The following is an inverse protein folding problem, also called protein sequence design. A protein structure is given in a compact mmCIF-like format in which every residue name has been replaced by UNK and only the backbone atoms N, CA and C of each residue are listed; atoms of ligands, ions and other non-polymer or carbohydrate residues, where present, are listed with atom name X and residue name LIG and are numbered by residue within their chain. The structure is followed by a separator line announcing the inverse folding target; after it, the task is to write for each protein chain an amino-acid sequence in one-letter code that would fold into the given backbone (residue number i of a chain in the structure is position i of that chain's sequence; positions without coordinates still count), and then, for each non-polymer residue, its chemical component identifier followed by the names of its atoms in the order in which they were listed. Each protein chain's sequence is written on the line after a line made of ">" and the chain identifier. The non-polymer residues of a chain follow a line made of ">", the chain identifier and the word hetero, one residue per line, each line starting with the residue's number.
data_IF_648167728222
#
_entry.id   IF_648167728222
#
_cell.length_a   1.000
_cell.length_b   1.000
_cell.length_c   1.000
_cell.angle_alpha   90.00
_cell.angle_beta   90.00
_cell.angle_gamma   90.00
#
_symmetry.space_group_name_H-M   'P 1'
#
loop_
_entity.id
_entity.type
_entity.pdbx_description
1 polymer ?
#
# COMPACT_ATOMS: atom_id res chain seq x y z
N UNK A 1 -67.20 127.29 -100.50
CA UNK A 1 -68.06 126.14 -100.57
C UNK A 1 -66.92 124.94 -101.23
N UNK A 2 -66.03 124.73 -101.45
CA UNK A 2 -64.62 123.95 -101.83
C UNK A 2 -63.96 124.00 -100.37
N UNK A 3 -63.75 125.03 -100.23
CA UNK A 3 -62.54 125.44 -98.85
C UNK A 3 -62.96 124.59 -97.62
N UNK A 4 -64.04 124.50 -97.23
CA UNK A 4 -64.61 124.18 -96.17
C UNK A 4 -64.54 122.52 -95.95
N UNK A 5 -64.89 122.57 -97.23
CA UNK A 5 -64.99 120.27 -97.60
C UNK A 5 -63.51 119.72 -96.97
N UNK A 6 -62.37 121.08 -97.92
CA UNK A 6 -61.30 120.68 -97.50
C UNK A 6 -60.81 120.72 -95.99
N UNK A 7 -61.11 121.55 -95.68
CA UNK A 7 -60.58 121.92 -94.32
C UNK A 7 -61.23 120.54 -93.50
N UNK A 8 -62.88 120.17 -93.70
CA UNK A 8 -63.53 119.22 -93.24
C UNK A 8 -62.77 118.07 -92.79
N UNK A 9 -62.34 117.63 -94.32
CA UNK A 9 -61.38 116.59 -94.50
C UNK A 9 -60.46 116.79 -94.17
N UNK A 10 -59.63 117.71 -93.61
CA UNK A 10 -58.43 117.80 -93.15
C UNK A 10 -58.60 117.88 -92.04
N UNK A 11 -59.49 117.73 -91.20
CA UNK A 11 -59.70 117.82 -89.57
C UNK A 11 -60.33 116.18 -89.32
N UNK A 12 -60.84 115.87 -90.47
CA UNK A 12 -60.84 114.29 -90.26
C UNK A 12 -59.70 113.54 -90.59
N UNK A 13 -58.92 113.55 -91.35
CA UNK A 13 -57.84 113.09 -91.39
C UNK A 13 -56.43 113.42 -90.15
N UNK A 14 -56.44 114.09 -89.64
CA UNK A 14 -56.06 114.72 -88.17
C UNK A 14 -56.66 113.64 -87.01
N UNK A 15 -57.83 113.76 -87.37
CA UNK A 15 -58.82 112.55 -85.91
C UNK A 15 -58.20 111.25 -86.32
N UNK A 16 -58.60 110.82 -87.68
CA UNK A 16 -57.29 109.48 -88.53
C UNK A 16 -56.46 109.30 -87.61
N UNK A 17 -55.32 110.49 -87.86
CA UNK A 17 -54.04 110.62 -87.41
C UNK A 17 -54.12 110.16 -86.27
N UNK A 18 -55.24 111.05 -85.27
CA UNK A 18 -54.55 110.86 -84.15
C UNK A 18 -55.00 109.39 -83.52
N UNK A 19 -56.41 108.70 -83.96
CA UNK A 19 -56.53 107.67 -83.92
C UNK A 19 -55.73 106.31 -84.09
N UNK A 20 -55.07 106.28 -84.77
CA UNK A 20 -53.59 105.82 -85.56
C UNK A 20 -52.47 105.45 -84.76
N UNK A 21 -52.02 106.98 -84.36
CA UNK A 21 -51.59 107.25 -83.17
C UNK A 21 -51.67 106.70 -81.37
N UNK A 22 -53.23 106.98 -81.28
CA UNK A 22 -53.59 106.00 -80.16
C UNK A 22 -53.85 104.62 -79.82
N UNK A 23 -53.55 104.13 -81.07
CA UNK A 23 -53.62 102.51 -81.70
C UNK A 23 -52.48 101.97 -81.74
N UNK A 24 -51.67 102.67 -82.01
CA UNK A 24 -50.26 102.75 -81.98
C UNK A 24 -49.09 102.62 -80.53
N UNK A 25 -49.80 103.63 -79.84
CA UNK A 25 -49.72 103.47 -78.76
C UNK A 25 -50.35 102.53 -77.36
N UNK A 26 -51.30 101.99 -78.17
CA UNK A 26 -52.17 100.56 -77.40
C UNK A 26 -51.55 99.22 -78.18
N UNK A 27 -50.88 99.23 -78.65
CA UNK A 27 -50.15 98.05 -79.50
C UNK A 27 -48.84 98.33 -78.76
N UNK A 28 -48.27 99.33 -79.01
CA UNK A 28 -46.67 99.15 -78.36
C UNK A 28 -47.16 98.55 -76.31
N UNK A 29 -48.08 99.07 -75.91
CA UNK A 29 -48.02 98.83 -74.69
C UNK A 29 -48.63 97.56 -74.63
N UNK A 30 -49.50 96.90 -75.20
CA UNK A 30 -49.55 95.42 -75.08
C UNK A 30 -48.58 94.60 -75.58
N UNK A 31 -47.47 95.24 -76.61
CA UNK A 31 -46.09 94.03 -76.67
C UNK A 31 -44.96 94.43 -75.97
N UNK A 32 -45.18 95.71 -74.91
CA UNK A 32 -44.12 95.61 -73.52
C UNK A 32 -45.09 94.64 -73.07
N UNK A 33 -46.21 94.59 -72.65
CA UNK A 33 -46.92 93.87 -71.39
C UNK A 33 -46.48 92.51 -72.03
N UNK A 34 -46.60 91.92 -72.99
CA UNK A 34 -46.51 90.59 -73.66
C UNK A 34 -44.93 90.33 -73.51
N UNK A 35 -43.98 91.26 -73.87
CA UNK A 35 -42.42 90.86 -73.61
C UNK A 35 -42.38 90.40 -71.99
N UNK A 36 -42.90 91.55 -71.41
CA UNK A 36 -42.59 91.50 -69.47
C UNK A 36 -43.49 89.66 -69.25
N UNK A 37 -44.55 89.48 -69.77
CA UNK A 37 -44.92 88.46 -69.73
C UNK A 37 -44.20 86.70 -70.03
N UNK A 38 -43.72 87.20 -71.10
CA UNK A 38 -42.58 85.99 -72.24
C UNK A 38 -41.28 86.33 -70.85
N UNK A 39 -40.78 87.29 -70.63
CA UNK A 39 -39.33 87.36 -69.97
C UNK A 39 -39.94 86.70 -68.06
N UNK A 40 -41.10 86.53 -67.27
CA UNK A 40 -41.75 86.37 -66.65
C UNK A 40 -41.66 84.35 -66.50
N UNK A 41 -42.15 84.53 -67.88
CA UNK A 41 -42.73 82.64 -67.92
C UNK A 41 -40.85 82.06 -68.52
N UNK A 42 -39.68 83.22 -69.11
CA UNK A 42 -38.59 82.75 -68.94
C UNK A 42 -37.62 82.49 -67.64
N UNK A 43 -38.21 83.34 -66.72
CA UNK A 43 -37.81 82.77 -65.96
C UNK A 43 -38.51 82.40 -64.93
N UNK A 44 -39.25 82.14 -64.44
CA UNK A 44 -40.53 80.33 -63.84
C UNK A 44 -39.74 79.39 -64.59
N UNK A 45 -39.72 79.88 -65.51
CA UNK A 45 -39.59 78.07 -66.13
C UNK A 45 -37.78 78.05 -66.11
N UNK A 46 -37.02 78.51 -65.76
CA UNK A 46 -35.30 78.61 -65.39
C UNK A 46 -35.80 78.28 -63.52
N UNK A 47 -36.35 78.70 -63.18
CA UNK A 47 -36.80 78.21 -61.65
C UNK A 47 -37.56 76.69 -61.37
N UNK A 48 -38.30 76.29 -62.60
CA UNK A 48 -38.27 75.53 -62.26
C UNK A 48 -37.56 74.36 -62.71
N UNK A 49 -36.74 74.54 -63.62
CA UNK A 49 -35.68 73.73 -64.30
C UNK A 49 -34.41 73.90 -63.11
N UNK A 50 -34.45 74.27 -62.79
CA UNK A 50 -32.87 74.74 -61.31
C UNK A 50 -34.27 73.42 -60.37
N UNK A 51 -35.11 73.82 -59.74
CA UNK A 51 -36.03 73.13 -58.72
C UNK A 51 -36.10 71.71 -59.33
N UNK A 52 -36.02 71.05 -60.44
CA UNK A 52 -36.30 69.78 -61.10
C UNK A 52 -34.37 69.42 -60.95
N UNK A 53 -33.84 69.71 -61.34
CA UNK A 53 -32.01 69.89 -61.11
C UNK A 53 -32.07 69.28 -59.55
N UNK A 54 -32.34 70.42 -58.53
CA UNK A 54 -32.39 70.13 -57.48
C UNK A 54 -32.58 68.43 -56.86
N UNK A 55 -33.73 68.46 -56.89
CA UNK A 55 -34.60 67.23 -56.49
C UNK A 55 -34.41 66.05 -57.33
N UNK A 56 -33.59 66.48 -58.15
CA UNK A 56 -33.09 64.82 -59.05
C UNK A 56 -31.53 64.66 -58.73
N UNK A 57 -30.91 65.77 -57.98
CA UNK A 57 -29.37 65.54 -56.86
C UNK A 57 -30.16 64.83 -55.70
N UNK A 58 -31.17 65.21 -54.97
CA UNK A 58 -31.73 65.11 -53.80
C UNK A 58 -31.77 63.57 -53.89
N UNK A 59 -32.99 63.13 -54.82
CA UNK A 59 -33.26 61.77 -55.31
C UNK A 59 -31.72 60.59 -55.64
N UNK A 60 -30.75 60.93 -56.09
CA UNK A 60 -29.41 60.42 -55.52
C UNK A 60 -28.51 60.44 -54.54
N UNK A 61 -28.61 61.45 -54.09
CA UNK A 61 -28.54 61.57 -53.09
C UNK A 61 -29.26 60.28 -51.66
N UNK A 62 -30.29 60.55 -51.63
CA UNK A 62 -31.35 59.27 -51.20
C UNK A 62 -30.99 57.93 -51.45
N UNK A 63 -31.48 58.14 -52.44
CA UNK A 63 -31.16 56.22 -53.24
C UNK A 63 -29.59 55.63 -52.73
N UNK A 64 -28.40 56.74 -52.71
CA UNK A 64 -27.24 56.49 -52.31
C UNK A 64 -27.04 55.96 -50.89
N UNK A 65 -27.56 56.71 -49.87
CA UNK A 65 -27.90 56.46 -48.62
C UNK A 65 -28.73 55.24 -48.15
N UNK A 66 -30.01 54.92 -49.53
CA UNK A 66 -30.43 53.94 -49.35
C UNK A 66 -30.17 52.71 -49.30
N UNK A 67 -29.01 52.54 -50.41
CA UNK A 67 -27.92 51.31 -50.87
C UNK A 67 -26.55 51.17 -49.69
N UNK A 68 -26.62 52.32 -49.23
CA UNK A 68 -25.64 52.67 -47.58
C UNK A 68 -26.45 51.42 -46.51
N UNK A 69 -27.91 51.78 -46.21
CA UNK A 69 -28.18 50.86 -45.63
C UNK A 69 -28.69 50.01 -45.82
N UNK A 70 -29.11 49.33 -46.86
CA UNK A 70 -29.07 47.74 -47.33
C UNK A 70 -27.38 46.96 -47.20
N UNK A 71 -26.09 47.87 -47.34
CA UNK A 71 -25.45 47.08 -47.27
C UNK A 71 -25.01 47.06 -45.85
N UNK A 72 -25.14 47.75 -44.58
CA UNK A 72 -25.04 47.25 -43.43
C UNK A 72 -25.87 46.37 -42.90
N UNK A 73 -27.44 46.63 -43.53
CA UNK A 73 -28.08 45.44 -42.76
C UNK A 73 -27.88 43.93 -43.04
N UNK A 74 -27.43 43.75 -44.12
CA UNK A 74 -26.53 42.64 -44.73
C UNK A 74 -25.57 42.09 -43.73
N UNK A 75 -24.39 43.52 -43.47
CA UNK A 75 -23.21 43.32 -42.87
C UNK A 75 -23.59 43.04 -41.18
N UNK A 76 -24.94 43.56 -40.75
CA UNK A 76 -25.37 43.04 -39.45
C UNK A 76 -26.05 41.41 -39.46
N UNK A 77 -26.61 41.08 -40.40
CA UNK A 77 -27.26 40.10 -40.24
C UNK A 77 -25.90 38.78 -40.33
N UNK A 78 -25.15 38.95 -41.52
CA UNK A 78 -23.99 37.88 -41.22
C UNK A 78 -22.83 38.57 -39.61
N UNK A 79 -23.11 39.38 -38.51
CA UNK A 79 -22.20 39.43 -37.59
C UNK A 79 -23.38 38.86 -36.38
N UNK A 80 -24.63 38.39 -36.39
CA UNK A 80 -25.96 37.88 -35.90
C UNK A 80 -25.69 36.48 -35.79
N UNK A 81 -25.81 36.51 -36.79
CA UNK A 81 -25.43 34.60 -37.42
C UNK A 81 -23.85 34.20 -36.93
N UNK A 82 -23.03 35.66 -37.07
CA UNK A 82 -21.18 34.74 -36.50
C UNK A 82 -21.37 34.58 -34.67
N UNK A 83 -22.06 35.53 -34.15
CA UNK A 83 -22.31 35.60 -32.73
C UNK A 83 -23.65 34.37 -32.61
N UNK A 84 -24.46 34.10 -32.64
CA UNK A 84 -25.21 32.98 -32.69
C UNK A 84 -24.71 31.49 -32.89
N UNK A 85 -23.57 31.57 -34.11
CA UNK A 85 -22.28 30.05 -34.52
C UNK A 85 -21.41 30.00 -32.72
N UNK A 86 -21.03 31.55 -32.01
CA UNK A 86 -20.51 31.41 -31.60
C UNK A 86 -20.60 31.19 -30.19
N UNK A 87 -22.15 31.60 -29.86
CA UNK A 87 -22.93 31.42 -28.86
C UNK A 87 -22.95 29.59 -28.66
N UNK A 88 -23.29 29.17 -29.75
CA UNK A 88 -23.67 27.56 -29.88
C UNK A 88 -22.11 26.58 -29.39
N UNK A 89 -21.11 27.32 -30.15
CA UNK A 89 -19.81 27.03 -29.60
C UNK A 89 -19.22 27.06 -28.17
N UNK A 90 -19.70 28.12 -27.55
CA UNK A 90 -19.56 28.24 -26.15
C UNK A 90 -19.92 27.27 -25.05
N UNK A 91 -21.30 27.15 -25.89
CA UNK A 91 -22.38 26.47 -25.04
C UNK A 91 -21.87 24.97 -24.78
N UNK A 92 -21.56 24.56 -26.29
CA UNK A 92 -20.85 22.75 -26.32
C UNK A 92 -19.85 23.00 -25.55
N UNK A 93 -19.37 23.90 -25.64
CA UNK A 93 -17.76 23.81 -25.01
C UNK A 93 -17.63 23.89 -23.00
N UNK A 94 -18.80 24.61 -23.06
CA UNK A 94 -19.15 24.62 -21.71
C UNK A 94 -20.08 23.57 -21.26
N UNK A 95 -21.03 22.85 -21.92
CA UNK A 95 -21.57 21.21 -21.87
C UNK A 95 -20.22 20.21 -21.72
N UNK A 96 -19.35 20.14 -22.46
CA UNK A 96 -17.94 19.84 -22.71
C UNK A 96 -17.37 19.48 -21.14
N UNK A 97 -17.24 21.19 -20.43
CA UNK A 97 -16.61 20.90 -19.31
C UNK A 97 -17.44 20.33 -18.36
N UNK A 98 -18.52 20.75 -17.88
CA UNK A 98 -19.54 20.02 -16.91
C UNK A 98 -19.54 18.72 -17.15
N UNK A 99 -19.12 18.10 -18.27
CA UNK A 99 -19.18 16.54 -18.52
C UNK A 99 -17.92 16.04 -17.67
N UNK A 100 -16.52 17.05 -18.06
CA UNK A 100 -15.13 16.84 -17.55
C UNK A 100 -15.18 16.37 -15.83
N UNK A 101 -15.74 17.65 -15.17
CA UNK A 101 -16.32 18.18 -13.95
C UNK A 101 -17.08 17.08 -13.34
N UNK A 102 -17.82 17.03 -13.59
CA UNK A 102 -18.23 15.14 -12.69
C UNK A 102 -17.86 14.07 -13.32
N UNK A 103 -16.70 13.84 -14.35
CA UNK A 103 -16.21 12.81 -13.93
C UNK A 103 -15.21 12.69 -13.16
N UNK A 104 -14.34 14.17 -12.82
CA UNK A 104 -13.36 14.26 -11.76
C UNK A 104 -13.91 13.92 -10.30
N UNK A 105 -15.27 14.69 -10.17
CA UNK A 105 -16.31 13.89 -8.66
C UNK A 105 -16.41 12.43 -8.51
N UNK A 106 -16.34 11.50 -10.12
CA UNK A 106 -16.88 10.19 -9.60
C UNK A 106 -15.39 10.23 -9.40
N UNK A 107 -14.29 10.14 -10.17
CA UNK A 107 -13.23 9.50 -9.80
C UNK A 107 -12.05 10.16 -8.27
N UNK A 108 -12.69 10.93 -7.73
CA UNK A 108 -12.52 11.49 -6.39
C UNK A 108 -12.95 10.76 -5.17
N UNK A 109 -14.23 10.76 -5.20
CA UNK A 109 -15.15 9.42 -4.53
C UNK A 109 -14.69 8.37 -4.50
N UNK A 110 -14.11 7.81 -5.68
CA UNK A 110 -13.39 6.48 -6.05
C UNK A 110 -12.33 6.10 -5.48
N UNK A 111 -11.79 7.44 -5.75
CA UNK A 111 -10.10 7.44 -4.32
C UNK A 111 -10.75 7.74 -3.08
N UNK A 112 -11.68 8.63 -2.65
CA UNK A 112 -11.90 8.92 -1.26
C UNK A 112 -12.08 7.02 -0.94
N UNK A 113 -12.75 6.49 -1.70
CA UNK A 113 -13.40 4.74 -1.37
C UNK A 113 -12.08 4.01 -0.99
N UNK A 114 -11.19 4.02 -1.93
CA UNK A 114 -10.41 3.32 -1.72
C UNK A 114 -9.09 3.68 -0.94
N UNK A 115 -9.35 4.65 -0.21
CA UNK A 115 -8.36 5.55 0.95
C UNK A 115 -9.11 4.88 2.08
N UNK A 116 -10.36 5.26 2.23
CA UNK A 116 -11.37 4.38 3.38
C UNK A 116 -10.89 2.97 3.48
N UNK A 117 -10.78 2.06 2.54
CA UNK A 117 -10.17 0.75 2.25
C UNK A 117 -9.40 0.47 2.70
N UNK A 118 -8.47 1.52 2.31
CA UNK A 118 -6.57 0.86 2.95
C UNK A 118 -6.47 1.29 4.31
N UNK A 119 -7.13 2.56 4.97
CA UNK A 119 -6.87 2.60 6.37
C UNK A 119 -7.20 1.78 7.08
N UNK A 120 -8.47 1.33 7.04
CA UNK A 120 -8.97 -0.45 7.68
C UNK A 120 -8.14 -1.38 7.56
N UNK A 121 -7.23 -1.59 6.48
CA UNK A 121 -5.97 -2.85 6.41
C UNK A 121 -5.29 -2.21 6.93
N UNK A 122 -4.88 -1.33 7.36
CA UNK A 122 -3.50 -0.60 8.19
C UNK A 122 -3.90 -1.09 9.55
N UNK A 123 -5.36 -0.59 10.13
CA UNK A 123 -5.85 -0.60 11.31
C UNK A 123 -5.65 -2.01 11.72
N UNK A 124 -6.59 -3.14 10.65
CA UNK A 124 -6.66 -4.65 11.05
C UNK A 124 -5.08 -5.37 10.87
N UNK A 125 -4.15 -4.48 10.54
CA UNK A 125 -2.56 -4.94 10.45
C UNK A 125 -2.03 -4.73 11.80
N UNK A 126 -1.97 -3.12 12.10
CA UNK A 126 -1.37 -3.31 13.48
C UNK A 126 -2.45 -3.76 14.45
N UNK A 127 -3.39 -4.42 14.32
CA UNK A 127 -4.45 -4.73 15.53
C UNK A 127 -3.36 -6.26 15.35
N UNK A 128 -3.24 -6.83 14.31
CA UNK A 128 -2.77 -8.11 14.40
C UNK A 128 -1.21 -8.25 14.72
N UNK A 129 -0.38 -7.48 14.17
CA UNK A 129 1.06 -6.88 14.69
C UNK A 129 0.72 -6.69 16.40
N UNK A 130 -0.42 -6.19 17.04
CA UNK A 130 -0.45 -5.89 18.56
C UNK A 130 -0.41 -7.21 19.21
N UNK A 131 -1.55 -8.06 18.44
CA UNK A 131 -2.29 -9.48 19.00
C UNK A 131 -0.42 -10.52 18.40
N UNK A 132 0.46 -10.46 17.50
CA UNK A 132 1.97 -10.84 17.29
C UNK A 132 2.94 -10.35 18.84
N UNK A 133 2.79 -9.11 19.03
CA UNK A 133 3.50 -8.69 19.88
C UNK A 133 3.07 -9.19 21.46
N UNK A 134 1.66 -9.70 21.59
CA UNK A 134 1.48 -9.81 22.83
C UNK A 134 1.95 -11.23 23.29
N UNK A 135 1.33 -12.01 21.96
CA UNK A 135 2.40 -13.45 22.39
C UNK A 135 3.64 -13.52 22.34
N UNK A 136 3.92 -13.18 21.46
CA UNK A 136 5.76 -12.97 21.96
C UNK A 136 6.36 -12.86 23.18
N UNK A 137 5.79 -11.46 23.36
CA UNK A 137 5.81 -12.04 25.24
C UNK A 137 5.25 -13.04 26.33
N UNK A 138 4.14 -13.38 25.86
CA UNK A 138 3.65 -14.44 26.96
C UNK A 138 4.84 -15.85 26.34
N UNK A 139 4.96 -15.76 25.42
CA UNK A 139 6.20 -16.83 24.84
C UNK A 139 7.60 -16.62 25.50
N UNK A 140 8.22 -15.33 25.69
CA UNK A 140 9.08 -15.08 26.77
C UNK A 140 9.19 -15.28 28.28
N UNK A 141 7.81 -15.23 28.68
CA UNK A 141 7.65 -14.85 30.19
C UNK A 141 7.56 -16.76 30.64
N UNK A 142 6.48 -17.36 29.45
CA UNK A 142 6.60 -18.89 29.89
C UNK A 142 8.90 -19.70 29.64
N UNK A 143 9.00 -18.53 28.71
CA UNK A 143 10.71 -19.32 27.98
C UNK A 143 10.91 -18.94 30.10
N UNK A 144 11.01 -17.79 30.05
CA UNK A 144 11.99 -17.66 31.63
C UNK A 144 11.24 -18.41 32.52
N UNK A 145 10.00 -18.87 32.68
CA UNK A 145 9.76 -19.65 34.02
C UNK A 145 10.11 -21.42 33.82
N UNK A 146 10.04 -21.58 32.19
CA UNK A 146 10.99 -22.75 32.09
C UNK A 146 12.15 -22.99 32.86
N UNK A 147 12.91 -21.61 32.59
CA UNK A 147 14.51 -21.75 32.81
C UNK A 147 14.55 -21.63 34.15
N UNK A 148 13.73 -21.02 34.42
CA UNK A 148 13.95 -21.09 36.34
C UNK A 148 13.20 -22.19 37.09
N UNK A 149 12.72 -23.11 36.32
CA UNK A 149 12.30 -24.16 36.76
C UNK A 149 13.21 -25.07 36.64
N UNK A 150 13.78 -25.23 35.63
CA UNK A 150 15.20 -25.92 34.78
C UNK A 150 16.02 -25.21 36.15
N UNK A 151 16.67 -24.44 36.45
CA UNK A 151 17.52 -23.74 37.53
C UNK A 151 16.73 -24.69 39.17
N UNK A 152 15.96 -24.70 39.41
CA UNK A 152 15.23 -25.62 40.62
C UNK A 152 15.52 -27.11 40.50
N UNK A 153 15.08 -27.49 39.07
CA UNK A 153 15.50 -29.05 39.23
C UNK A 153 16.98 -29.24 39.59
N UNK A 154 18.02 -28.62 38.58
CA UNK A 154 19.31 -28.59 39.14
C UNK A 154 20.16 -28.20 40.54
N UNK A 155 19.47 -27.17 40.89
CA UNK A 155 19.94 -27.03 42.38
C UNK A 155 19.25 -28.69 43.13
N UNK A 156 18.58 -28.85 43.03
CA UNK A 156 17.76 -29.96 43.73
C UNK A 156 18.44 -31.63 43.65
N UNK A 157 19.02 -31.64 42.48
CA UNK A 157 19.86 -32.79 42.17
C UNK A 157 20.92 -32.63 42.95
N UNK A 158 21.88 -31.09 42.50
CA UNK A 158 23.03 -31.26 43.46
C UNK A 158 22.84 -31.52 44.92
N UNK A 159 21.80 -30.74 45.58
CA UNK A 159 21.81 -31.03 47.06
C UNK A 159 21.15 -32.68 47.14
N UNK A 160 20.73 -33.38 46.80
CA UNK A 160 20.67 -35.00 46.43
C UNK A 160 21.91 -35.40 46.19
N UNK A 161 22.63 -35.31 45.20
CA UNK A 161 24.19 -35.62 44.92
C UNK A 161 25.11 -35.60 46.44
N UNK A 162 25.19 -34.11 46.71
CA UNK A 162 25.92 -33.93 47.99
C UNK A 162 25.67 -34.48 49.30
N UNK A 163 23.78 -34.57 49.77
CA UNK A 163 23.67 -35.74 50.18
C UNK A 163 24.61 -37.08 50.38
N UNK A 164 24.19 -37.80 48.92
CA UNK A 164 24.26 -39.10 48.68
C UNK A 164 26.51 -39.09 48.89
N UNK A 165 27.12 -38.28 48.49
CA UNK A 165 28.52 -38.16 48.60
C UNK A 165 28.42 -38.34 50.48
N UNK A 166 28.01 -37.49 50.99
CA UNK A 166 27.90 -37.64 52.58
C UNK A 166 27.51 -38.50 53.06
N UNK A 167 26.80 -39.57 52.35
CA UNK A 167 26.53 -40.99 52.95
C UNK A 167 27.19 -41.72 52.68
N UNK A 168 27.89 -41.63 51.64
CA UNK A 168 28.75 -42.47 51.07
C UNK A 168 29.81 -42.23 52.12
N UNK A 169 30.61 -41.37 51.90
CA UNK A 169 31.68 -41.11 52.71
C UNK A 169 31.54 -41.26 54.29
N UNK A 170 30.25 -41.32 54.62
CA UNK A 170 30.65 -41.76 56.40
C UNK A 170 30.33 -43.39 56.00
N UNK A 171 29.84 -44.00 55.31
CA UNK A 171 29.73 -45.30 55.18
C UNK A 171 31.63 -45.74 55.06
N UNK A 172 32.41 -45.29 53.79
CA UNK A 172 33.38 -45.38 54.31
C UNK A 172 34.45 -45.25 55.42
N UNK A 173 34.11 -43.87 56.36
CA UNK A 173 34.65 -44.14 57.84
C UNK A 173 33.92 -45.09 58.54
N UNK A 174 32.82 -46.22 58.44
CA UNK A 174 32.62 -46.86 59.25
C UNK A 174 33.88 -48.02 58.94
N UNK A 175 33.11 -48.35 57.40
CA UNK A 175 34.20 -49.99 57.07
C UNK A 175 35.25 -49.57 57.11
N UNK A 176 36.19 -48.26 57.63
CA UNK A 176 36.96 -47.89 58.02
C UNK A 176 37.61 -48.47 59.62
N UNK A 177 36.36 -48.17 60.47
CA UNK A 177 36.06 -48.31 61.97
C UNK A 177 36.47 -50.18 62.26
N UNK A 178 35.01 -50.90 61.28
CA UNK A 178 34.85 -51.90 61.17
C UNK A 178 36.64 -52.70 60.86
N UNK A 179 37.12 -52.28 60.07
CA UNK A 179 38.62 -52.74 59.26
C UNK A 179 39.42 -52.73 60.85
N UNK A 180 39.31 -51.61 61.55
CA UNK A 180 40.22 -51.26 62.72
C UNK A 180 40.14 -52.17 63.67
N UNK A 181 38.74 -52.21 64.17
CA UNK A 181 37.79 -52.95 65.06
C UNK A 181 38.03 -55.08 65.37
N UNK A 182 38.24 -55.23 63.71
CA UNK A 182 38.89 -56.70 63.32
C UNK A 182 39.83 -56.51 63.45
N UNK A 183 41.03 -55.80 62.95
CA UNK A 183 42.66 -56.08 63.44
C UNK A 183 42.92 -56.02 64.61
N UNK A 184 42.00 -55.37 65.72
CA UNK A 184 42.25 -54.91 67.23
C UNK A 184 41.63 -56.33 67.98
N UNK A 185 40.72 -56.98 67.00
CA UNK A 185 40.34 -58.16 67.84
C UNK A 185 40.93 -59.50 67.20
N UNK A 186 42.01 -59.66 66.00
CA UNK A 186 42.84 -60.59 65.78
C UNK A 186 43.86 -60.17 66.89
N UNK A 187 44.53 -59.13 67.06
CA UNK A 187 45.38 -58.15 67.80
C UNK A 187 45.08 -59.15 69.01
N UNK A 188 43.78 -58.84 69.95
CA UNK A 188 43.53 -59.57 71.18
C UNK A 188 43.09 -61.14 70.95
N UNK A 189 43.10 -61.75 70.31
CA UNK A 189 42.92 -63.27 69.58
C UNK A 189 44.41 -63.65 69.77
N UNK A 190 45.56 -63.30 69.03
CA UNK A 190 47.15 -63.58 69.42
C UNK A 190 47.64 -63.29 70.81
N UNK A 191 47.16 -62.17 71.19
CA UNK A 191 47.39 -61.93 72.40
C UNK A 191 46.97 -62.90 73.67
N UNK A 192 45.61 -63.75 73.25
CA UNK A 192 44.96 -64.56 74.03
C UNK A 192 46.02 -65.91 74.15
N UNK A 193 46.24 -66.07 73.15
CA UNK A 193 46.81 -67.46 72.59
C UNK A 193 47.96 -67.25 73.46
N UNK A 194 49.21 -66.31 73.03
CA UNK A 194 50.24 -66.12 73.77
C UNK A 194 50.21 -66.37 75.62
N UNK A 195 48.92 -65.73 75.93
CA UNK A 195 48.99 -65.49 77.34
C UNK A 195 48.31 -67.42 77.37
N UNK A 196 47.86 -67.82 76.83
CA UNK A 196 47.51 -69.45 76.90
C UNK A 196 48.94 -70.26 76.88
N UNK A 197 49.74 -69.91 75.44
CA UNK A 197 51.00 -70.81 76.23
C UNK A 197 51.97 -70.51 76.99
N UNK A 198 51.85 -69.02 77.74
CA UNK A 198 52.60 -68.95 78.67
C UNK A 198 52.24 -69.44 80.07
N UNK A 199 50.47 -69.73 80.27
CA UNK A 199 50.10 -70.07 81.11
C UNK A 199 50.40 -71.72 81.36
N UNK A 200 50.05 -72.30 80.05
CA UNK A 200 50.44 -74.06 79.69
C UNK A 200 52.15 -73.83 80.26
N UNK A 201 53.30 -73.07 79.72
CA UNK A 201 54.46 -72.99 80.16
C UNK A 201 54.72 -72.54 81.60
N UNK A 202 53.98 -72.09 82.19
CA UNK A 202 53.92 -71.89 84.08
C UNK A 202 53.28 -73.14 84.43
N UNK A 203 52.02 -73.74 84.19
CA UNK A 203 51.49 -75.02 84.95
C UNK A 203 52.49 -76.18 84.53
N UNK A 204 53.31 -76.16 83.66
CA UNK A 204 54.44 -77.22 83.68
C UNK A 204 55.29 -77.05 84.31
N UNK A 205 56.02 -75.63 84.57
CA UNK A 205 56.97 -75.22 85.71
C UNK A 205 56.24 -75.54 86.70
N UNK A 206 54.86 -75.46 87.16
CA UNK A 206 54.49 -75.38 88.76
C UNK A 206 54.22 -77.15 88.92
N UNK A 207 54.00 -77.77 87.88
CA UNK A 207 54.27 -79.42 87.45
C UNK A 207 55.74 -79.71 88.20
N UNK A 208 56.79 -79.09 87.55
CA UNK A 208 57.88 -79.61 87.62
C UNK A 208 58.11 -79.29 89.20
N UNK A 209 57.99 -77.89 89.60
CA UNK A 209 57.97 -77.49 91.15
C UNK A 209 57.23 -78.49 92.31
N UNK A 210 56.40 -78.39 92.11
CA UNK A 210 55.57 -79.34 92.60
C UNK A 210 55.92 -80.98 93.39
N UNK A 211 56.79 -81.47 91.66
CA UNK A 211 57.22 -82.81 91.77
C UNK A 211 58.45 -82.81 92.45
N UNK A 212 59.34 -81.32 92.60
CA UNK A 212 60.45 -81.23 93.37
C UNK A 212 59.61 -80.81 95.13
N UNK A 213 58.92 -80.27 95.53
CA UNK A 213 58.08 -80.03 96.65
C UNK A 213 58.04 -81.58 97.09
N UNK A 214 56.84 -82.43 96.29
CA UNK A 214 56.68 -83.98 96.91
C UNK A 214 58.20 -84.84 97.17
N UNK A 215 59.29 -83.99 96.51
CA UNK A 215 61.00 -84.46 96.83
C UNK A 215 61.37 -83.95 98.13
N UNK A 216 60.87 -83.26 99.14
CA UNK A 216 60.96 -82.89 100.21
C UNK A 216 60.60 -82.40 101.64
N UNK A 217 60.53 -82.34 103.36
CA UNK A 217 60.49 -82.00 104.16
C UNK A 217 61.05 -80.79 104.34
N UNK A 218 60.10 -80.00 105.46
CA UNK A 218 60.89 -78.14 104.95
C UNK A 218 62.08 -77.73 106.58
N UNK A 219 62.24 -76.85 105.98
CA UNK A 219 62.03 -75.64 107.38
C UNK A 219 63.39 -74.17 106.79
N UNK A 220 62.71 -73.19 106.97
CA UNK A 220 64.01 -71.73 107.23
C UNK A 220 64.27 -70.86 106.41
N UNK A 221 65.24 -70.03 106.78
CA UNK A 221 64.79 -68.66 106.34
C UNK A 221 66.64 -67.79 106.51
N UNK A 222 66.70 -66.66 105.06
CA UNK A 222 67.99 -65.70 105.26
C UNK A 222 69.17 -66.20 104.94
N UNK A 223 69.95 -64.91 104.46
CA UNK A 223 69.84 -63.41 104.04
C UNK A 223 71.11 -63.05 103.31
N UNK A 224 70.91 -61.62 102.39
CA UNK A 224 72.19 -60.78 101.63
C UNK A 224 72.42 -61.51 100.64
N UNK A 225 73.74 -60.38 99.64
CA UNK A 225 73.89 -58.79 99.65
C UNK A 225 74.38 -58.31 98.54
N UNK A 226 73.69 -57.35 98.15
CA UNK A 226 74.64 -56.43 97.40
C UNK A 226 75.38 -55.78 96.60
N UNK A 227 75.94 -55.06 95.10
CA UNK A 227 74.58 -53.79 95.47
C UNK A 227 75.79 -52.85 93.89
N UNK A 228 74.81 -51.94 93.28
CA UNK A 228 75.82 -50.82 92.60
C UNK A 228 75.07 -51.24 90.45
N UNK A 229 74.95 -49.89 90.06
CA UNK A 229 75.29 -48.77 90.04
C UNK A 229 74.05 -47.89 89.29
N UNK A 230 74.29 -46.71 89.13
CA UNK A 230 73.59 -45.88 88.25
C UNK A 230 74.38 -45.06 86.84
N UNK A 231 74.30 -43.80 86.28
CA UNK A 231 73.14 -42.69 85.87
C UNK A 231 72.56 -42.21 85.02
N UNK A 232 71.76 -41.35 84.76
CA UNK A 232 71.17 -40.22 84.26
C UNK A 232 70.73 -40.27 82.36
N UNK A 233 69.96 -39.05 81.92
CA UNK A 233 69.93 -37.48 81.76
C UNK A 233 68.66 -37.06 81.58
N UNK A 234 68.08 -35.85 81.34
CA UNK A 234 67.37 -35.09 80.42
C UNK A 234 67.41 -34.12 79.75
N UNK A 235 66.55 -33.01 79.16
CA UNK A 235 65.41 -31.94 79.21
C UNK A 235 64.48 -32.04 78.34
N UNK A 236 63.79 -30.49 79.08
CA UNK A 236 62.90 -29.62 78.60
C UNK A 236 62.83 -28.60 77.91
N UNK A 237 61.80 -27.47 77.81
CA UNK A 237 60.48 -27.49 77.69
C UNK A 237 60.00 -26.68 75.74
N UNK A 238 58.72 -25.67 75.74
CA UNK A 238 57.99 -24.66 76.61
C UNK A 238 56.58 -24.88 75.69
N UNK A 239 56.08 -23.53 76.76
CA UNK A 239 54.88 -22.34 75.90
C UNK A 239 54.22 -22.39 74.82
N UNK A 240 52.73 -21.60 74.77
CA UNK A 240 52.43 -20.71 75.14
C UNK A 240 50.59 -20.86 74.94
N UNK A 241 50.05 -19.49 75.34
CA UNK A 241 48.63 -19.70 76.32
C UNK A 241 47.99 -18.74 74.83
N UNK A 242 46.52 -18.93 75.05
CA UNK A 242 45.66 -18.29 75.60
C UNK A 242 43.98 -18.34 75.50
N UNK A 243 43.21 -18.09 76.35
CA UNK A 243 41.24 -18.27 76.29
C UNK A 243 41.23 -16.79 76.17
N UNK A 244 39.71 -16.76 76.37
CA UNK A 244 38.47 -16.97 76.85
C UNK A 244 37.62 -17.14 75.84
N UNK A 245 36.22 -17.24 75.64
CA UNK A 245 35.23 -17.89 76.43
C UNK A 245 34.08 -18.71 75.85
N UNK A 246 33.04 -19.57 76.39
CA UNK A 246 31.92 -20.27 75.34
C UNK A 246 30.82 -19.62 75.88
N UNK A 247 29.56 -19.74 75.56
CA UNK A 247 28.08 -19.90 75.93
C UNK A 247 27.50 -20.92 75.28
N UNK A 248 26.03 -20.51 75.68
CA UNK A 248 25.22 -22.02 75.58
C UNK A 248 23.72 -21.87 74.63
N UNK A 249 23.34 -22.81 74.66
CA UNK A 249 22.26 -23.34 74.07
C UNK A 249 21.04 -22.80 74.69
N UNK A 250 19.71 -21.98 74.46
CA UNK A 250 18.27 -22.67 74.20
C UNK A 250 17.42 -21.88 73.42
N UNK A 251 15.99 -22.45 72.75
CA UNK A 251 14.92 -21.86 71.49
C UNK A 251 14.04 -21.11 72.56
N UNK A 252 13.28 -20.42 72.19
CA UNK A 252 11.93 -20.52 71.48
C UNK A 252 10.89 -19.67 70.36
N UNK A 253 9.82 -19.34 70.03
CA UNK A 253 9.10 -18.56 69.16
C UNK A 253 8.39 -17.93 68.93
N UNK A 254 8.40 -17.09 67.65
CA UNK A 254 6.94 -16.17 67.58
C UNK A 254 6.29 -16.55 65.93
N UNK A 255 5.31 -16.17 65.68
CA UNK A 255 4.99 -16.22 64.32
C UNK A 255 4.50 -15.14 63.65
N UNK A 256 4.84 -14.99 62.05
CA UNK A 256 3.91 -13.90 61.47
C UNK A 256 3.16 -14.85 60.30
N UNK A 257 1.99 -14.79 60.30
CA UNK A 257 0.80 -15.30 59.31
C UNK A 257 0.16 -13.78 58.55
N UNK A 258 -0.48 -13.73 57.90
CA UNK A 258 -0.95 -14.77 57.33
C UNK A 258 -1.05 -13.64 54.98
N UNK A 259 -1.64 -15.13 54.77
CA UNK A 259 -2.22 -14.32 53.33
C UNK A 259 -1.33 -14.26 51.86
N UNK A 260 -2.02 -14.29 50.69
CA UNK A 260 -3.60 -15.02 50.19
C UNK A 260 -3.21 -15.53 49.18
N UNK A 261 -3.81 -16.50 48.81
CA UNK A 261 -5.00 -16.88 47.48
C UNK A 261 -3.96 -17.24 46.14
N UNK A 262 -4.24 -17.94 45.46
CA UNK A 262 -5.42 -19.60 45.63
C UNK A 262 -5.50 -20.03 44.06
N UNK A 263 -5.86 -21.16 43.91
CA UNK A 263 -6.03 -22.23 42.62
C UNK A 263 -5.29 -22.30 41.32
N UNK A 264 -5.31 -23.40 40.36
CA UNK A 264 -5.48 -24.56 40.66
C UNK A 264 -4.51 -25.02 39.29
N UNK A 265 -4.53 -26.79 39.77
CA UNK A 265 -3.82 -27.27 38.57
C UNK A 265 -5.01 -27.56 37.57
N UNK A 266 -4.09 -27.67 36.42
CA UNK A 266 -5.10 -28.58 34.98
C UNK A 266 -3.86 -28.82 34.49
N UNK A 267 -3.89 -30.19 34.03
CA UNK A 267 -3.32 -31.32 32.77
C UNK A 267 -3.35 -30.83 31.51
N UNK A 268 -1.77 -30.07 30.73
CA UNK A 268 -2.20 -30.59 29.39
C UNK A 268 -1.07 -31.40 28.74
N UNK A 269 -1.97 -32.40 28.01
CA UNK A 269 -1.22 -33.52 27.03
C UNK A 269 -0.33 -33.21 26.48
N UNK A 270 0.73 -33.63 25.64
CA UNK A 270 1.53 -33.12 25.10
C UNK A 270 1.79 -33.54 23.42
N UNK A 271 2.20 -32.32 22.53
CA UNK A 271 2.99 -32.57 21.03
C UNK A 271 2.53 -33.15 19.91
N UNK A 272 2.80 -32.27 18.87
CA UNK A 272 3.29 -32.67 17.36
C UNK A 272 3.71 -31.47 16.95
N UNK A 273 4.98 -31.80 16.12
CA UNK A 273 5.85 -30.51 15.42
C UNK A 273 5.70 -31.08 14.17
N UNK A 274 5.32 -29.94 12.98
CA UNK A 274 5.73 -30.51 11.44
C UNK A 274 7.58 -30.05 11.42
N UNK A 275 7.29 -31.06 10.60
CA UNK A 275 8.97 -31.27 10.14
C UNK A 275 9.10 -30.33 8.66
N UNK A 276 10.53 -29.72 8.31
CA UNK A 276 10.89 -29.21 7.04
C UNK A 276 11.96 -30.42 6.24
N UNK A 277 11.49 -30.36 5.23
CA UNK A 277 11.99 -30.58 3.89
C UNK A 277 12.83 -29.48 2.86
N UNK A 278 14.21 -29.12 2.14
CA UNK A 278 14.00 -27.94 1.18
C UNK A 278 15.04 -28.73 0.97
N UNK A 279 15.49 -28.03 -0.10
CA UNK A 279 17.34 -27.91 -1.24
C UNK A 279 16.88 -29.21 -1.87
N UNK A 280 17.48 -29.33 -3.44
CA UNK A 280 18.20 -28.19 -4.00
C UNK A 280 17.56 -28.41 -5.44
N UNK A 281 18.01 -27.36 -6.38
CA UNK A 281 18.35 -27.23 -7.91
C UNK A 281 19.66 -26.10 -7.94
N UNK A 282 20.48 -26.45 -8.75
CA UNK A 282 21.35 -25.46 -9.34
C UNK A 282 21.53 -25.50 -10.58
N UNK A 283 21.79 -24.02 -11.25
CA UNK A 283 21.42 -23.83 -12.87
C UNK A 283 21.48 -22.54 -13.13
N UNK A 284 22.99 -22.44 -13.99
CA UNK A 284 23.39 -20.87 -14.06
C UNK A 284 22.42 -20.18 -14.77
N UNK A 285 21.48 -19.22 -14.19
CA UNK A 285 20.36 -18.26 -14.53
C UNK A 285 21.40 -16.85 -15.05
N UNK A 286 20.81 -17.11 -16.70
CA UNK A 286 21.09 -16.24 -17.63
C UNK A 286 20.29 -14.59 -17.78
N UNK A 287 20.21 -13.72 -16.84
CA UNK A 287 19.89 -12.24 -16.92
C UNK A 287 19.94 -11.79 -18.32
N UNK A 288 18.85 -11.23 -19.11
CA UNK A 288 18.86 -9.89 -20.06
C UNK A 288 17.70 -9.17 -19.35
N UNK A 289 17.86 -7.83 -20.02
CA UNK A 289 17.24 -6.37 -19.94
C UNK A 289 15.75 -6.83 -20.54
N UNK A 290 14.30 -6.76 -20.01
CA UNK A 290 13.42 -6.82 -21.09
C UNK A 290 13.49 -5.27 -21.94
N UNK A 291 13.52 -5.39 -23.51
CA UNK A 291 13.44 -4.45 -24.47
C UNK A 291 12.54 -3.41 -24.18
N UNK A 292 11.50 -3.42 -23.20
CA UNK A 292 10.21 -2.53 -23.41
C UNK A 292 10.55 -1.65 -22.26
N UNK A 293 10.83 -2.11 -21.17
CA UNK A 293 11.24 -1.78 -19.68
C UNK A 293 12.48 -1.66 -19.21
N UNK A 294 13.72 -2.29 -19.43
CA UNK A 294 15.21 -2.25 -18.96
C UNK A 294 15.00 -3.15 -18.10
N UNK A 295 13.95 -3.92 -17.40
CA UNK A 295 13.81 -4.74 -15.90
C UNK A 295 14.73 -6.11 -16.23
N UNK A 296 15.64 -6.57 -15.03
CA UNK A 296 16.25 -7.62 -15.78
C UNK A 296 15.23 -9.03 -15.10
N UNK A 297 15.34 -9.81 -16.12
CA UNK A 297 14.66 -11.04 -16.58
C UNK A 297 15.56 -12.34 -16.57
N UNK A 298 14.88 -13.40 -16.16
CA UNK A 298 16.13 -15.03 -16.77
C UNK A 298 15.03 -14.62 -18.15
N UNK A 299 16.70 -15.44 -19.23
CA UNK A 299 16.14 -15.81 -20.42
C UNK A 299 15.08 -16.59 -21.10
N UNK A 300 14.70 -17.47 -20.25
CA UNK A 300 13.40 -17.86 -20.52
C UNK A 300 12.54 -17.86 -20.15
N UNK A 301 11.93 -16.32 -20.07
CA UNK A 301 11.16 -15.53 -19.38
C UNK A 301 10.14 -15.18 -20.26
N UNK A 302 8.83 -15.83 -20.86
CA UNK A 302 7.76 -15.61 -22.22
C UNK A 302 7.22 -14.27 -21.67
N UNK A 303 7.33 -13.62 -20.49
CA UNK A 303 6.80 -12.38 -20.37
C UNK A 303 7.71 -11.98 -19.01
N UNK A 304 7.99 -10.33 -19.40
CA UNK A 304 8.09 -9.63 -18.43
C UNK A 304 7.22 -9.66 -17.39
N UNK A 305 8.19 -9.78 -15.98
CA UNK A 305 6.99 -9.51 -15.03
C UNK A 305 6.61 -8.08 -14.27
N UNK A 306 7.61 -7.37 -14.61
CA UNK A 306 7.77 -6.16 -14.34
C UNK A 306 6.48 -5.05 -15.16
N UNK A 307 6.18 -5.49 -16.72
CA UNK A 307 5.32 -4.70 -17.75
C UNK A 307 4.58 -5.11 -18.53
N UNK A 308 4.78 -6.67 -18.74
CA UNK A 308 3.79 -7.71 -18.92
C UNK A 308 4.16 -8.01 -20.43
N UNK A 309 4.95 -6.94 -21.43
CA UNK A 309 5.69 -7.71 -22.36
C UNK A 309 6.40 -8.99 -22.93
N UNK A 310 5.94 -9.44 -23.94
CA UNK A 310 5.68 -11.21 -24.12
C UNK A 310 7.02 -10.37 -24.70
N UNK A 311 8.03 -11.99 -24.62
CA UNK A 311 9.45 -12.10 -25.11
C UNK A 311 10.07 -13.21 -26.11
N UNK A 312 8.85 -14.35 -26.30
CA UNK A 312 8.94 -14.98 -26.95
C UNK A 312 8.81 -15.05 -28.33
N UNK A 313 9.41 -14.46 -29.80
CA UNK A 313 9.17 -15.06 -30.55
C UNK A 313 10.66 -15.79 -31.41
N UNK A 314 10.20 -16.79 -32.75
CA UNK A 314 11.49 -17.05 -33.23
C UNK A 314 12.03 -18.14 -32.41
N UNK A 315 11.22 -19.82 -32.35
CA UNK A 315 11.02 -21.20 -31.90
C UNK A 315 10.35 -21.62 -32.97
N UNK A 316 10.11 -21.46 -34.48
CA UNK A 316 9.42 -22.44 -35.37
C UNK A 316 10.54 -22.74 -36.60
N UNK A 317 10.71 -24.02 -36.43
CA UNK A 317 11.30 -24.61 -37.61
C UNK A 317 11.11 -26.22 -37.59
N UNK A 318 10.21 -26.50 -38.60
CA UNK A 318 10.25 -27.76 -39.04
C UNK A 318 8.73 -28.62 -37.94
N UNK A 319 7.83 -28.73 -38.89
CA UNK A 319 6.93 -30.21 -39.42
C UNK A 319 6.47 -31.21 -38.15
N UNK A 320 5.13 -31.35 -38.42
CA UNK A 320 4.49 -31.50 -39.68
C UNK A 320 2.64 -31.67 -39.45
N UNK A 321 2.24 -31.66 -40.52
CA UNK A 321 0.68 -32.04 -40.59
C UNK A 321 -0.66 -31.72 -39.55
N UNK A 322 -1.51 -31.35 -40.77
CA UNK A 322 -3.08 -31.36 -40.64
C UNK A 322 -3.78 -30.86 -39.66
N UNK A 323 -4.74 -30.27 -39.57
CA UNK A 323 -6.04 -30.03 -40.19
C UNK A 323 -6.80 -29.01 -39.84
N UNK A 324 -7.72 -28.03 -41.24
CA UNK A 324 -9.08 -27.47 -41.20
C UNK A 324 -9.70 -27.23 -39.82
N UNK A 325 -10.06 -25.60 -39.97
CA UNK A 325 -10.83 -25.18 -39.68
C UNK A 325 -11.42 -24.08 -38.81
N UNK A 326 -10.50 -23.79 -38.10
CA UNK A 326 -10.42 -22.34 -37.16
C UNK A 326 -10.30 -20.91 -37.86
N UNK A 327 -11.72 -20.65 -38.38
CA UNK A 327 -12.05 -18.89 -38.57
C UNK A 327 -12.32 -18.25 -37.44
N UNK A 328 -11.37 -17.71 -37.21
CA UNK A 328 -12.14 -16.40 -36.11
C UNK A 328 -12.70 -15.08 -36.73
N UNK A 329 -14.05 -14.50 -36.27
CA UNK A 329 -15.30 -13.98 -36.41
C UNK A 329 -14.74 -12.47 -34.96
N UNK A 330 -14.55 -11.22 -35.89
CA UNK A 330 -14.90 -10.97 -34.76
C UNK A 330 -16.27 -10.24 -34.40
N UNK A 331 -16.56 -10.27 -32.77
CA UNK A 331 -17.45 -10.03 -31.88
C UNK A 331 -17.91 -8.72 -32.10
N UNK A 332 -19.60 -9.01 -32.76
CA UNK A 332 -19.99 -8.00 -33.18
C UNK A 332 -20.34 -6.73 -32.09
N UNK A 333 -20.05 -7.02 -31.24
CA UNK A 333 -20.76 -6.19 -29.58
C UNK A 333 -19.05 -5.15 -29.23
N UNK A 334 -17.85 -6.24 -29.49
CA UNK A 334 -16.66 -5.34 -28.79
C UNK A 334 -15.45 -6.02 -30.15
N UNK A 335 -15.88 -6.09 -30.83
CA UNK A 335 -14.58 -6.33 -32.29
C UNK A 335 -13.29 -7.45 -31.41
N UNK A 336 -13.62 -8.15 -29.89
CA UNK A 336 -13.06 -8.84 -30.02
C UNK A 336 -12.99 -10.36 -30.70
N UNK A 337 -11.75 -10.81 -31.67
CA UNK A 337 -11.64 -11.94 -31.93
C UNK A 337 -12.14 -13.25 -31.69
N UNK A 338 -12.94 -14.06 -32.27
CA UNK A 338 -14.14 -15.08 -31.73
C UNK A 338 -13.94 -16.09 -32.18
N UNK A 339 -13.57 -18.01 -31.98
CA UNK A 339 -13.80 -18.56 -33.38
C UNK A 339 -15.43 -18.44 -33.52
N UNK A 340 -15.75 -19.18 -34.99
CA UNK A 340 -16.39 -18.84 -35.40
C UNK A 340 -18.01 -19.59 -34.72
N UNK A 341 -17.62 -20.50 -34.39
CA UNK A 341 -18.58 -21.55 -33.54
C UNK A 341 -18.93 -21.38 -31.81
N UNK A 342 -17.99 -20.13 -31.47
CA UNK A 342 -18.27 -19.65 -29.93
C UNK A 342 -20.04 -19.02 -30.12
N UNK A 343 -20.52 -19.83 -29.49
CA UNK A 343 -22.10 -19.47 -28.89
C UNK A 343 -22.38 -18.20 -27.99
N UNK A 344 -20.95 -17.77 -26.98
CA UNK A 344 -20.56 -16.58 -26.39
C UNK A 344 -19.65 -15.96 -26.62
N UNK A 345 -19.19 -14.71 -26.77
CA UNK A 345 -17.45 -13.99 -26.65
C UNK A 345 -17.30 -13.98 -25.39
N UNK A 346 -16.35 -14.71 -25.26
CA UNK A 346 -15.75 -14.36 -23.79
C UNK A 346 -15.10 -13.23 -23.29
N UNK A 347 -14.73 -12.14 -24.06
CA UNK A 347 -14.62 -10.45 -23.61
C UNK A 347 -15.78 -10.21 -22.67
N UNK A 348 -16.87 -10.18 -23.57
CA UNK A 348 -18.03 -9.23 -23.32
C UNK A 348 -19.23 -9.99 -23.01
N UNK A 349 -19.29 -11.24 -22.83
CA UNK A 349 -20.84 -11.96 -22.62
C UNK A 349 -21.76 -11.98 -23.65
N UNK A 350 -21.24 -11.53 -24.84
CA UNK A 350 -22.49 -11.33 -25.46
C UNK A 350 -22.64 -12.50 -26.41
N UNK A 351 -23.99 -13.33 -26.73
CA UNK A 351 -24.28 -14.09 -27.24
C UNK A 351 -24.21 -14.33 -28.78
N UNK A 352 -23.83 -15.25 -29.16
CA UNK A 352 -23.72 -15.64 -30.85
C UNK A 352 -24.52 -16.62 -30.88
N UNK A 353 -25.69 -16.52 -32.22
CA UNK A 353 -26.77 -17.76 -32.46
C UNK A 353 -26.14 -18.00 -33.79
N UNK A 354 -26.23 -18.86 -33.85
CA UNK A 354 -25.71 -19.70 -35.41
C UNK A 354 -27.08 -19.69 -36.53
N UNK A 355 -27.03 -19.27 -37.97
CA UNK A 355 -28.04 -18.89 -38.34
C UNK A 355 -28.74 -19.93 -38.77
N UNK A 356 -29.00 -20.93 -38.19
CA UNK A 356 -29.63 -22.44 -38.79
C UNK A 356 -30.70 -22.48 -37.68
N UNK A 357 -31.31 -22.30 -37.18
CA UNK A 357 -33.13 -22.57 -37.51
C UNK A 357 -33.90 -21.31 -37.75
N UNK A 358 -34.73 -21.65 -38.94
CA UNK A 358 -35.92 -21.18 -39.26
C UNK A 358 -37.33 -20.95 -38.85
N UNK A 359 -37.30 -19.85 -37.74
CA UNK A 359 -38.50 -19.70 -36.67
C UNK A 359 -39.34 -18.76 -36.75
N UNK A 360 -39.54 -18.07 -38.22
CA UNK A 360 -40.63 -17.63 -38.51
C UNK A 360 -41.30 -16.59 -37.71
N UNK A 361 -41.78 -15.01 -38.77
CA UNK A 361 -42.04 -14.28 -38.56
C UNK A 361 -42.17 -12.53 -38.66
N UNK A 362 -42.57 -11.47 -39.53
CA UNK A 362 -42.85 -10.37 -39.71
C UNK A 362 -42.05 -9.39 -39.05
N UNK A 363 -41.94 -7.97 -39.53
CA UNK A 363 -42.17 -7.65 -40.88
C UNK A 363 -41.22 -6.58 -40.79
N UNK A 364 -41.02 -5.81 -42.51
CA UNK A 364 -39.76 -4.49 -42.48
C UNK A 364 -40.06 -3.16 -42.56
N UNK A 365 -38.98 -2.34 -42.37
CA UNK A 365 -38.99 -1.35 -42.14
C UNK A 365 -37.46 -0.90 -43.04
N UNK A 366 -37.60 0.15 -44.19
CA UNK A 366 -37.08 0.62 -45.15
C UNK A 366 -36.20 2.13 -44.92
N UNK A 367 -34.99 2.23 -45.16
CA UNK A 367 -34.10 3.42 -45.33
C UNK A 367 -33.11 3.62 -46.65
N UNK A 368 -34.01 4.16 -48.04
CA UNK A 368 -33.21 4.77 -48.70
C UNK A 368 -31.82 4.83 -48.70
N UNK A 369 -31.53 4.36 -50.05
CA UNK A 369 -30.24 4.01 -50.59
C UNK A 369 -29.99 5.74 -51.40
N UNK A 370 -28.71 5.97 -50.89
CA UNK A 370 -28.32 7.82 -50.89
C UNK A 370 -27.43 7.41 -51.96
N UNK A 371 -27.81 7.87 -53.43
CA UNK A 371 -26.58 8.00 -54.66
C UNK A 371 -25.82 9.47 -54.23
N UNK A 372 -24.47 9.18 -54.04
CA UNK A 372 -23.22 9.73 -53.98
C UNK A 372 -23.38 10.98 -55.79
N UNK A 373 -24.23 12.02 -55.81
CA UNK A 373 -24.06 12.86 -57.04
C UNK A 373 -22.34 13.54 -57.16
N UNK A 374 -22.19 12.85 -58.53
CA UNK A 374 -20.89 13.52 -58.77
C UNK A 374 -20.52 15.21 -58.81
N UNK A 375 -20.09 15.88 -58.40
CA UNK A 375 -19.86 17.78 -58.57
C UNK A 375 -18.89 17.09 -59.93
N UNK A 376 -19.34 18.55 -60.78
CA UNK A 376 -18.80 19.17 -61.59
C UNK A 376 -16.99 19.60 -61.55
#
# INVERSE_FOLDING_TARGET
>A
MAESSILDALDALKKLEESLKSRDAEFKERETSLQDQATRIEEDRRVVEQERTSLADERDSLVGREKGLRAREKELELKEREITQKEQEFEGSRQQVLAKENQLIGREQDLAKRLDTLLKREEEIAHRDSEALAHARDISARKAEIAGRQEQIVKLLEDQKATLEAQIERNHVLMEREKKLIGEEEAIATARAKLSEEGRRLLEREKQLLLQEQTGRPIGPMPTQAPAARPVVSPTPAATALRPQPVVVTPQPVASKPAAAAVPVQVAKPTAKPTVAAEPVSGGESEMPCPACGTMISADAIMCYACGHRLHEESAAEETSDSEGESEIPCPACGTMISADAIMCYACGHRLASEDDKGAKKAPVSVKKVLKKKVI
#
